data_IF_582310819079
#
_entry.id   IF_582310819079
#
_cell.length_a   1.000
_cell.length_b   1.000
_cell.length_c   1.000
_cell.angle_alpha   90.00
_cell.angle_beta   90.00
_cell.angle_gamma   90.00
#
_symmetry.space_group_name_H-M   'P 1'
#
loop_
_entity.id
_entity.type
_entity.pdbx_description
1 polymer ?
#
# COMPACT_ATOMS: atom_id res chain seq x y z
N UNK A 1 65.32 -40.68 10.62
CA UNK A 1 65.10 -39.44 11.23
C UNK A 1 65.15 -39.54 12.91
N UNK A 2 66.14 -39.49 13.42
CA UNK A 2 66.39 -38.29 13.48
C UNK A 2 65.24 -36.73 13.62
N UNK A 3 64.88 -35.98 14.43
CA UNK A 3 66.22 -35.22 15.56
C UNK A 3 65.37 -34.60 16.56
N UNK A 4 65.33 -34.55 17.85
CA UNK A 4 66.46 -33.79 18.16
C UNK A 4 65.20 -32.08 18.61
N UNK A 5 65.21 -31.72 19.76
CA UNK A 5 66.26 -31.21 20.71
C UNK A 5 65.21 -30.43 21.81
N UNK A 6 65.09 -30.49 23.19
CA UNK A 6 65.68 -29.88 24.07
C UNK A 6 65.61 -28.65 24.42
N UNK A 7 65.18 -28.94 25.76
CA UNK A 7 64.97 -27.67 26.77
C UNK A 7 65.16 -27.98 28.02
N UNK A 8 67.05 -27.64 28.14
CA UNK A 8 67.47 -27.83 29.50
C UNK A 8 68.34 -26.39 29.99
N UNK A 9 68.70 -26.05 31.05
CA UNK A 9 69.71 -25.34 31.85
C UNK A 9 69.41 -23.94 32.33
N UNK A 10 68.72 -23.37 33.18
CA UNK A 10 69.71 -23.13 34.71
C UNK A 10 70.88 -23.07 34.48
N UNK A 11 71.15 -21.99 35.68
CA UNK A 11 72.55 -21.33 36.19
C UNK A 11 72.91 -20.10 36.09
N UNK A 12 72.70 -19.47 36.90
CA UNK A 12 73.10 -19.35 37.82
C UNK A 12 74.48 -18.05 38.09
N UNK A 13 74.32 -17.06 38.68
CA UNK A 13 75.79 -16.39 39.31
C UNK A 13 75.60 -15.17 40.01
N UNK A 14 76.08 -14.87 41.21
CA UNK A 14 75.62 -14.08 42.30
C UNK A 14 76.79 -12.86 42.19
N UNK A 15 76.05 -11.98 42.16
CA UNK A 15 77.10 -11.18 43.63
C UNK A 15 76.73 -9.54 43.15
N UNK A 16 76.35 -8.22 43.93
CA UNK A 16 77.06 -7.29 45.01
C UNK A 16 77.52 -6.64 44.77
N UNK A 17 77.18 -5.47 45.54
CA UNK A 17 76.94 -4.15 44.94
C UNK A 17 77.80 -2.92 44.51
N UNK A 18 77.51 -1.79 43.36
CA UNK A 18 78.09 -1.31 43.58
C UNK A 18 77.78 0.42 43.20
N UNK A 19 77.77 1.49 43.79
CA UNK A 19 77.06 2.63 43.43
C UNK A 19 77.72 3.71 42.69
N UNK A 20 77.14 3.97 41.39
CA UNK A 20 77.66 4.94 40.25
C UNK A 20 76.20 5.61 39.46
N UNK A 21 76.83 6.85 39.96
CA UNK A 21 75.78 7.73 39.54
C UNK A 21 75.36 7.89 37.67
N UNK A 22 74.66 8.14 37.48
CA UNK A 22 73.65 9.11 35.91
C UNK A 22 72.76 8.65 34.81
N UNK A 23 71.82 9.14 35.11
CA UNK A 23 70.90 8.76 34.36
C UNK A 23 69.40 9.09 34.61
N UNK A 24 68.78 10.27 33.96
CA UNK A 24 67.37 10.89 33.75
C UNK A 24 66.17 9.22 33.80
N UNK A 25 65.27 9.68 34.66
CA UNK A 25 64.17 9.86 34.10
C UNK A 25 62.61 9.88 34.73
N UNK A 26 61.68 10.78 34.86
CA UNK A 26 60.52 11.10 35.26
C UNK A 26 59.75 10.01 35.32
N UNK A 27 59.71 9.35 36.48
CA UNK A 27 58.57 8.19 36.48
C UNK A 27 57.12 8.93 36.42
N UNK A 28 56.42 8.43 35.92
CA UNK A 28 54.68 8.98 36.49
C UNK A 28 53.27 9.09 35.23
N UNK A 29 53.45 8.07 34.55
CA UNK A 29 52.02 7.77 33.99
C UNK A 29 52.04 6.70 33.30
N UNK A 30 51.68 5.39 33.89
CA UNK A 30 51.01 4.14 33.35
C UNK A 30 49.69 4.24 32.55
N UNK A 31 49.81 3.68 31.47
CA UNK A 31 48.39 3.48 30.58
C UNK A 31 47.38 3.36 30.87
N UNK A 32 46.39 3.90 31.15
CA UNK A 32 44.84 3.62 31.88
C UNK A 32 44.73 2.31 31.76
N UNK A 33 43.92 2.12 32.60
CA UNK A 33 43.34 0.47 32.43
C UNK A 33 42.07 -0.12 31.36
N UNK A 34 42.59 -1.06 30.42
CA UNK A 34 41.66 -1.22 29.90
C UNK A 34 40.35 -1.41 30.15
N UNK A 35 39.19 -0.76 29.54
CA UNK A 35 37.91 -1.32 29.83
C UNK A 35 37.43 -1.95 29.61
N UNK A 36 36.97 -3.40 30.88
CA UNK A 36 36.23 -4.21 31.03
C UNK A 36 35.51 -4.65 29.43
N UNK A 37 35.32 -5.83 29.17
CA UNK A 37 34.65 -6.33 27.95
C UNK A 37 32.76 -6.18 28.79
N UNK A 38 32.42 -4.96 28.19
CA UNK A 38 30.53 -5.25 28.70
C UNK A 38 30.02 -6.62 28.59
N UNK A 39 30.08 -7.22 29.21
CA UNK A 39 29.38 -8.35 28.96
C UNK A 39 27.79 -8.07 28.56
N UNK A 40 27.25 -7.94 27.17
CA UNK A 40 26.09 -7.79 26.80
C UNK A 40 25.30 -8.90 26.63
N UNK A 41 24.79 -9.00 27.76
CA UNK A 41 23.85 -10.08 28.45
C UNK A 41 22.42 -9.36 29.01
N UNK A 42 21.94 -8.40 29.00
CA UNK A 42 21.05 -8.13 29.80
C UNK A 42 19.87 -6.77 29.34
N UNK A 43 20.06 -6.81 27.99
CA UNK A 43 18.94 -6.08 27.29
C UNK A 43 18.45 -6.67 26.78
N UNK A 44 16.98 -6.95 26.93
CA UNK A 44 15.97 -7.55 26.91
C UNK A 44 15.83 -7.14 25.29
N UNK A 45 15.42 -8.26 24.42
CA UNK A 45 14.75 -8.40 23.13
C UNK A 45 13.69 -7.21 22.57
N UNK A 46 12.84 -6.44 23.58
CA UNK A 46 12.04 -5.67 23.35
C UNK A 46 11.89 -4.27 22.91
N UNK A 47 13.74 -4.32 23.00
CA UNK A 47 14.07 -2.46 22.75
C UNK A 47 14.30 -2.30 20.79
N UNK A 48 14.37 -3.19 20.42
CA UNK A 48 14.39 -2.95 19.16
C UNK A 48 13.31 -3.76 17.80
N UNK A 49 12.29 -3.86 18.55
CA UNK A 49 11.06 -3.99 17.70
C UNK A 49 10.36 -2.49 17.46
N UNK A 50 9.95 -1.56 16.22
CA UNK A 50 9.38 -0.70 16.21
C UNK A 50 7.99 -1.06 16.77
N UNK A 51 7.02 -0.45 17.46
CA UNK A 51 5.60 -0.88 18.03
C UNK A 51 5.11 -0.99 16.87
N UNK A 52 4.81 -2.21 16.19
CA UNK A 52 4.10 -2.78 14.96
C UNK A 52 2.43 -2.45 16.02
N UNK A 53 1.61 -1.66 15.28
CA UNK A 53 0.63 -1.37 15.38
C UNK A 53 -0.52 -2.79 14.91
N UNK A 54 -1.29 -3.05 15.98
CA UNK A 54 -1.98 -3.85 15.68
C UNK A 54 -3.35 -4.18 14.28
N UNK A 55 -2.87 -4.47 13.49
CA UNK A 55 -3.96 -4.09 12.81
C UNK A 55 -5.40 -5.01 12.92
N UNK A 56 -6.63 -4.05 12.67
CA UNK A 56 -7.91 -4.17 13.24
C UNK A 56 -8.85 -3.43 12.14
N UNK A 57 -8.54 -2.07 11.82
CA UNK A 57 -8.98 -1.90 10.93
C UNK A 57 -9.17 -2.67 9.33
N UNK A 58 -8.36 -3.04 8.67
CA UNK A 58 -7.73 -3.53 7.12
C UNK A 58 -8.93 -4.90 7.37
N UNK A 59 -9.06 -5.80 8.53
CA UNK A 59 -9.62 -6.89 8.67
C UNK A 59 -10.88 -6.36 8.78
N UNK A 60 -11.83 -5.55 8.97
CA UNK A 60 -12.70 -5.19 9.18
C UNK A 60 -13.21 -4.66 8.20
N UNK A 61 -12.21 -4.05 7.53
CA UNK A 61 -13.05 -3.83 5.94
C UNK A 61 -13.14 -4.87 5.03
N UNK A 62 -12.06 -6.19 5.00
CA UNK A 62 -12.86 -7.30 4.63
C UNK A 62 -13.93 -8.05 5.10
N UNK A 63 -14.61 -7.70 6.25
CA UNK A 63 -15.41 -8.17 6.76
C UNK A 63 -16.61 -7.61 6.27
N UNK A 64 -16.83 -6.11 6.04
CA UNK A 64 -17.47 -5.02 5.64
C UNK A 64 -17.87 -5.73 4.46
N UNK A 65 -17.01 -5.91 3.34
CA UNK A 65 -17.14 -6.14 1.93
C UNK A 65 -18.20 -7.23 1.85
N UNK A 66 -17.26 -8.05 2.36
CA UNK A 66 -17.95 -9.96 2.74
C UNK A 66 -19.69 -9.46 2.86
N UNK A 67 -19.89 -8.64 4.03
CA UNK A 67 -21.49 -8.62 4.47
C UNK A 67 -22.07 -8.04 3.04
N UNK A 68 -21.17 -6.90 2.77
CA UNK A 68 -22.25 -5.75 1.47
C UNK A 68 -22.43 -6.79 0.61
N UNK A 69 -21.48 -7.94 0.51
CA UNK A 69 -21.74 -8.58 -0.97
C UNK A 69 -22.62 -9.43 -0.79
N UNK A 70 -23.00 -10.09 0.46
CA UNK A 70 -23.76 -10.87 0.84
C UNK A 70 -25.15 -10.72 0.51
N UNK A 71 -25.37 -9.27 1.24
CA UNK A 71 -26.76 -8.62 1.40
C UNK A 71 -26.90 -7.97 -0.36
N UNK A 72 -25.68 -7.79 -1.28
CA UNK A 72 -26.02 -7.75 -2.84
C UNK A 72 -26.96 -8.64 -2.93
N UNK A 73 -26.46 -10.03 -2.96
CA UNK A 73 -26.69 -11.42 -3.59
C UNK A 73 -28.27 -11.56 -2.83
N UNK A 74 -28.39 -11.15 -1.56
CA UNK A 74 -29.66 -11.25 -0.70
C UNK A 74 -30.82 -10.29 -1.58
N UNK A 75 -30.42 -9.26 -1.97
CA UNK A 75 -31.39 -8.35 -2.39
C UNK A 75 -31.32 -9.05 -3.99
N UNK A 76 -30.43 -9.74 -4.64
CA UNK A 76 -30.74 -10.09 -6.14
C UNK A 76 -31.49 -10.88 -6.25
N UNK A 77 -31.54 -11.80 -5.55
CA UNK A 77 -32.72 -12.85 -5.51
C UNK A 77 -32.84 -13.63 -6.99
N UNK A 78 -32.19 -14.08 -7.49
CA UNK A 78 -32.15 -14.74 -8.73
C UNK A 78 -33.32 -15.32 -9.12
N UNK A 79 -33.57 -16.91 -8.01
CA UNK A 79 -34.52 -17.20 -8.80
C UNK A 79 -36.45 -16.82 -8.66
N UNK A 80 -36.64 -15.79 -8.24
CA UNK A 80 -37.50 -15.07 -8.02
C UNK A 80 -37.86 -14.00 -9.18
N UNK A 81 -37.11 -13.86 -10.26
CA UNK A 81 -36.86 -13.04 -11.27
C UNK A 81 -36.79 -13.93 -12.69
N UNK A 82 -36.18 -15.13 -12.65
CA UNK A 82 -35.32 -15.97 -12.97
C UNK A 82 -36.95 -16.44 -14.01
N UNK A 83 -37.80 -16.21 -14.80
CA UNK A 83 -38.46 -17.48 -15.56
C UNK A 83 -38.28 -17.73 -16.95
N UNK A 84 -37.85 -18.63 -17.28
CA UNK A 84 -37.85 -19.21 -18.62
C UNK A 84 -36.70 -19.95 -18.98
N UNK A 85 -37.17 -20.35 -19.99
CA UNK A 85 -36.40 -21.78 -20.86
C UNK A 85 -34.42 -21.89 -20.97
N UNK A 86 -34.03 -20.58 -20.95
CA UNK A 86 -32.86 -19.70 -21.14
C UNK A 86 -32.48 -18.98 -20.05
N UNK A 87 -32.98 -18.97 -18.75
CA UNK A 87 -32.28 -18.26 -17.61
C UNK A 87 -32.39 -19.05 -16.51
N UNK A 88 -31.41 -20.15 -16.37
CA UNK A 88 -31.13 -21.21 -15.06
C UNK A 88 -30.05 -20.22 -14.38
N UNK A 89 -30.50 -19.46 -13.31
CA UNK A 89 -29.73 -19.39 -11.94
C UNK A 89 -28.42 -20.22 -11.82
N UNK A 90 -27.37 -19.86 -11.33
CA UNK A 90 -25.83 -20.65 -11.26
C UNK A 90 -26.34 -20.56 -9.28
N UNK A 91 -25.77 -22.13 -9.45
CA UNK A 91 -25.71 -22.57 -7.71
C UNK A 91 -27.09 -22.05 -7.02
N UNK A 92 -28.32 -23.04 -7.46
CA UNK A 92 -29.43 -23.12 -7.47
C UNK A 92 -29.66 -23.17 -6.15
N UNK A 93 -28.90 -24.63 -5.26
CA UNK A 93 -28.81 -24.88 -4.20
C UNK A 93 -28.63 -24.24 -3.16
N UNK A 94 -28.19 -22.19 -3.03
CA UNK A 94 -27.69 -21.14 -2.35
C UNK A 94 -29.43 -20.59 -2.58
N UNK A 95 -30.07 -20.98 -2.78
CA UNK A 95 -31.88 -20.37 -2.94
C UNK A 95 -31.62 -18.47 -3.50
N UNK A 96 -31.92 -17.94 -2.14
CA UNK A 96 -32.14 -16.56 -2.29
C UNK A 96 -30.71 -16.12 -2.85
N UNK A 97 -29.71 -16.83 -2.69
CA UNK A 97 -28.37 -16.59 -2.52
C UNK A 97 -27.58 -16.92 -4.11
N UNK A 98 -28.76 -17.26 -4.63
CA UNK A 98 -28.13 -18.02 -6.39
C UNK A 98 -27.54 -16.90 -6.61
N UNK A 99 -26.57 -17.19 -8.14
CA UNK A 99 -25.95 -16.29 -8.93
C UNK A 99 -26.83 -15.76 -10.21
N UNK A 100 -26.60 -15.01 -11.19
CA UNK A 100 -27.05 -14.53 -12.27
C UNK A 100 -26.22 -15.91 -13.26
N UNK A 101 -27.32 -15.72 -13.86
CA UNK A 101 -26.45 -16.74 -15.15
C UNK A 101 -24.91 -16.46 -15.88
N UNK A 102 -24.38 -17.60 -16.10
CA UNK A 102 -22.69 -16.78 -16.23
C UNK A 102 -22.48 -15.87 -17.77
N UNK A 103 -23.46 -15.96 -18.80
CA UNK A 103 -23.55 -15.19 -19.74
C UNK A 103 -24.11 -13.90 -19.34
N UNK A 104 -24.58 -13.25 -18.25
CA UNK A 104 -24.75 -12.47 -17.77
C UNK A 104 -23.93 -11.65 -16.81
N UNK A 105 -23.16 -12.38 -16.04
CA UNK A 105 -22.29 -12.57 -14.70
C UNK A 105 -21.75 -13.49 -14.92
N UNK A 106 -19.97 -13.55 -15.50
CA UNK A 106 -18.91 -14.51 -15.77
C UNK A 106 -18.36 -14.85 -13.92
N UNK A 107 -18.26 -13.84 -13.30
CA UNK A 107 -17.93 -13.69 -11.95
C UNK A 107 -18.51 -14.18 -10.65
N UNK A 108 -19.51 -15.15 -11.08
CA UNK A 108 -20.56 -15.43 -10.00
C UNK A 108 -21.01 -14.65 -9.07
N UNK A 109 -21.97 -13.51 -9.45
CA UNK A 109 -22.21 -12.42 -9.14
C UNK A 109 -23.63 -12.40 -8.99
N UNK A 110 -24.73 -10.94 -8.91
CA UNK A 110 -25.57 -10.34 -9.00
C UNK A 110 -25.51 -9.91 -10.19
N UNK A 111 -26.67 -9.17 -10.58
CA UNK A 111 -26.91 -8.33 -11.61
C UNK A 111 -26.89 -7.02 -11.79
N UNK A 112 -26.82 -6.87 -12.77
CA UNK A 112 -26.16 -5.32 -12.64
C UNK A 112 -27.04 -4.00 -12.25
N UNK A 113 -28.74 -4.74 -12.50
CA UNK A 113 -29.52 -4.09 -11.87
C UNK A 113 -29.68 -3.70 -10.18
N UNK A 114 -29.75 -5.05 -10.07
CA UNK A 114 -29.14 -4.93 -8.25
C UNK A 114 -28.07 -4.06 -7.70
N UNK A 115 -26.65 -4.31 -8.39
CA UNK A 115 -25.88 -2.97 -8.15
C UNK A 115 -26.18 -1.51 -8.48
N UNK A 116 -26.43 -1.22 -9.38
CA UNK A 116 -27.15 0.14 -9.64
C UNK A 116 -28.23 0.29 -8.89
N UNK A 117 -29.06 -0.28 -8.16
CA UNK A 117 -30.03 -0.23 -6.80
C UNK A 117 -29.53 0.35 -5.52
N UNK A 118 -28.29 -0.60 -5.44
CA UNK A 118 -27.50 -0.64 -3.96
C UNK A 118 -26.23 0.52 -4.23
N UNK A 119 -26.23 0.91 -5.06
CA UNK A 119 -25.20 2.09 -5.09
C UNK A 119 -23.73 2.21 -5.95
N UNK A 120 -24.05 1.17 -7.36
CA UNK A 120 -22.67 1.39 -7.97
C UNK A 120 -22.43 2.73 -8.53
N UNK A 121 -21.60 3.21 -9.08
CA UNK A 121 -21.16 4.12 -9.68
C UNK A 121 -21.36 4.09 -11.16
N UNK A 122 -22.54 4.75 -11.58
CA UNK A 122 -22.87 5.37 -12.77
C UNK A 122 -23.37 7.09 -13.07
N UNK A 123 -22.37 7.28 -13.96
CA UNK A 123 -22.66 8.72 -14.43
C UNK A 123 -23.92 9.89 -14.40
N UNK A 124 -24.49 8.88 -15.19
CA UNK A 124 -25.91 9.43 -15.18
C UNK A 124 -26.03 9.71 -13.66
N UNK A 125 -26.51 8.77 -12.42
CA UNK A 125 -26.80 9.27 -11.29
C UNK A 125 -26.11 10.34 -10.34
N UNK A 126 -25.04 10.09 -10.66
CA UNK A 126 -24.05 10.66 -10.03
C UNK A 126 -23.76 12.53 -10.42
N UNK A 127 -24.30 12.83 -11.78
CA UNK A 127 -24.25 13.96 -12.19
C UNK A 127 -25.76 14.74 -12.08
N UNK A 128 -26.79 13.78 -13.42
CA UNK A 128 -27.63 14.33 -13.16
C UNK A 128 -28.84 14.24 -12.31
N UNK A 129 -28.29 12.85 -11.30
CA UNK A 129 -29.53 12.86 -10.55
C UNK A 129 -29.17 13.11 -9.02
N UNK A 130 -27.79 13.36 -8.93
CA UNK A 130 -27.15 14.30 -8.10
C UNK A 130 -26.87 13.04 -6.67
N UNK A 131 -26.74 12.17 -6.90
CA UNK A 131 -26.30 11.22 -5.99
C UNK A 131 -24.72 10.66 -5.81
N UNK A 132 -24.30 11.93 -5.42
CA UNK A 132 -22.75 11.98 -5.09
C UNK A 132 -22.37 10.86 -4.14
N UNK A 133 -23.46 10.43 -3.30
CA UNK A 133 -22.59 9.36 -2.17
C UNK A 133 -22.44 8.11 -2.91
N UNK A 134 -22.71 8.16 -4.14
CA UNK A 134 -22.56 6.98 -5.42
C UNK A 134 -20.63 6.78 -5.21
N UNK A 135 -20.02 7.84 -5.19
CA UNK A 135 -19.12 7.74 -5.05
C UNK A 135 -18.06 7.08 -3.72
N UNK A 136 -18.29 6.73 -2.76
CA UNK A 136 -18.05 6.22 -2.06
C UNK A 136 -18.51 4.97 -1.25
N UNK A 137 -20.19 4.45 -1.83
CA UNK A 137 -20.64 2.94 -1.93
C UNK A 137 -20.30 2.11 -2.52
N UNK A 138 -19.94 2.39 -3.77
CA UNK A 138 -19.46 1.98 -4.85
C UNK A 138 -17.77 1.18 -4.49
N UNK A 139 -17.52 1.56 -3.29
CA UNK A 139 -15.71 1.14 -2.96
C UNK A 139 -16.61 -0.05 -2.75
N UNK A 140 -17.37 -0.34 -1.80
CA UNK A 140 -17.93 -1.31 -1.22
C UNK A 140 -18.54 -2.49 -1.79
N UNK A 141 -18.94 -2.04 -3.13
CA UNK A 141 -19.93 -3.61 -3.88
C UNK A 141 -19.02 -4.00 -4.64
N UNK A 142 -19.01 -5.01 -4.60
CA UNK A 142 -18.51 -6.25 -5.49
C UNK A 142 -19.46 -7.24 -6.81
N UNK A 143 -18.40 -6.73 -7.98
CA UNK A 143 -19.70 -7.67 -9.45
C UNK A 143 -19.56 -9.30 -8.94
N UNK A 144 -18.84 -10.01 -8.24
CA UNK A 144 -18.88 -11.32 -7.89
C UNK A 144 -17.79 -11.68 -6.88
N UNK A 145 -18.11 -13.35 -6.64
CA UNK A 145 -17.17 -14.28 -5.73
C UNK A 145 -15.75 -13.94 -6.10
N UNK A 146 -15.66 -13.82 -7.59
CA UNK A 146 -13.97 -13.93 -8.12
C UNK A 146 -13.34 -12.36 -7.88
N UNK A 147 -14.40 -11.32 -7.95
CA UNK A 147 -13.55 -10.08 -8.14
C UNK A 147 -13.68 -10.02 -6.49
N UNK A 148 -14.78 -10.20 -5.49
CA UNK A 148 -14.66 -9.77 -3.87
C UNK A 148 -13.38 -10.26 -3.61
N UNK A 149 -13.29 -11.75 -3.73
CA UNK A 149 -11.64 -12.68 -3.28
C UNK A 149 -10.49 -12.02 -3.89
N UNK A 150 -10.20 -11.30 -4.74
CA UNK A 150 -9.32 -10.94 -5.46
C UNK A 150 -9.15 -9.64 -4.83
N UNK A 151 -9.84 -8.90 -4.64
CA UNK A 151 -9.81 -7.72 -4.00
C UNK A 151 -9.53 -7.50 -2.17
N UNK A 152 -10.38 -9.03 -1.75
CA UNK A 152 -10.01 -9.06 -0.48
C UNK A 152 -8.41 -9.93 -0.18
N UNK A 153 -7.97 -10.57 -0.77
CA UNK A 153 -6.79 -11.01 -0.76
C UNK A 153 -5.77 -10.00 -0.93
N UNK A 154 -5.73 -9.06 -1.96
CA UNK A 154 -5.10 -8.21 -2.23
C UNK A 154 -5.26 -7.09 -0.94
N UNK A 155 -6.43 -7.07 -0.47
CA UNK A 155 -6.16 -5.94 0.72
C UNK A 155 -5.70 -6.74 2.06
N UNK A 156 -5.75 -7.77 2.25
CA UNK A 156 -5.09 -8.44 3.48
C UNK A 156 -3.68 -8.35 3.21
N UNK A 157 -3.04 -8.96 2.32
CA UNK A 157 -1.66 -8.53 2.02
C UNK A 157 -1.18 -7.58 2.15
N UNK A 158 -1.40 -6.43 1.14
CA UNK A 158 -1.05 -4.95 1.56
C UNK A 158 -1.43 -4.37 2.43
N UNK A 159 -2.66 -4.22 2.77
CA UNK A 159 -3.30 -3.11 3.88
C UNK A 159 -2.83 -3.94 5.16
N UNK A 160 -2.86 -5.14 5.60
CA UNK A 160 -2.17 -5.26 7.19
C UNK A 160 -0.97 -5.09 7.05
N UNK A 161 -0.04 -5.41 6.16
CA UNK A 161 1.14 -4.49 6.34
C UNK A 161 1.44 -3.00 6.34
N UNK A 162 1.01 -2.20 5.87
CA UNK A 162 0.39 -0.73 5.98
C UNK A 162 0.15 -0.28 6.95
N UNK A 163 -1.36 -1.33 7.61
CA UNK A 163 -1.82 -0.77 8.37
C UNK A 163 -0.72 -0.72 9.81
N UNK A 164 0.11 -2.18 9.89
CA UNK A 164 1.00 -2.57 10.79
C UNK A 164 1.86 -1.48 10.80
N UNK A 165 2.91 -0.84 9.91
CA UNK A 165 3.60 -0.19 9.48
C UNK A 165 3.74 1.49 10.37
N UNK A 166 2.16 1.80 9.71
CA UNK A 166 1.88 3.36 9.86
C UNK A 166 0.95 4.06 10.61
N UNK A 167 -0.33 2.87 11.00
CA UNK A 167 -1.24 2.71 11.88
C UNK A 167 -2.60 2.90 11.15
N UNK A 168 -3.49 2.10 11.58
CA UNK A 168 -4.47 2.27 10.99
C UNK A 168 -5.63 3.74 10.43
N UNK A 169 -5.19 4.75 11.07
CA UNK A 169 -5.74 5.88 10.50
C UNK A 169 -5.59 6.41 9.33
N UNK A 170 -3.82 6.38 9.20
CA UNK A 170 -3.39 6.92 8.04
C UNK A 170 -3.47 6.11 7.09
N UNK A 171 -4.13 4.57 7.05
CA UNK A 171 -4.21 4.02 5.92
C UNK A 171 -5.97 3.90 5.31
N UNK A 172 -6.40 3.90 6.47
CA UNK A 172 -7.74 4.40 6.36
C UNK A 172 -8.20 5.30 5.52
N UNK A 173 -7.27 6.75 5.74
CA UNK A 173 -7.55 8.08 4.84
C UNK A 173 -7.30 7.85 3.38
N UNK A 174 -5.93 6.87 3.73
CA UNK A 174 -5.34 6.80 2.33
C UNK A 174 -6.43 6.03 1.53
N UNK A 175 -6.70 4.65 1.97
CA UNK A 175 -7.98 3.82 1.48
C UNK A 175 -9.58 4.32 1.19
N UNK A 176 -10.00 5.18 1.70
CA UNK A 176 -11.03 5.80 1.28
C UNK A 176 -10.48 7.34 0.09
N UNK A 177 -9.90 7.80 0.80
CA UNK A 177 -9.48 8.60 -0.39
C UNK A 177 -9.25 8.30 -1.59
N UNK A 178 -8.39 7.28 -2.01
CA UNK A 178 -8.49 6.94 -3.52
C UNK A 178 -9.22 6.27 -3.98
N UNK A 179 -10.44 5.35 -3.03
CA UNK A 179 -11.22 5.25 -3.71
C UNK A 179 -11.97 5.54 -4.14
N UNK A 180 -12.02 7.33 -2.99
CA UNK A 180 -13.38 8.23 -4.13
C UNK A 180 -12.21 8.89 -5.08
N UNK A 181 -11.39 8.95 -5.40
CA UNK A 181 -10.29 10.08 -6.53
C UNK A 181 -10.02 8.77 -7.47
N UNK A 182 -10.54 7.75 -6.99
CA UNK A 182 -10.99 6.45 -8.42
C UNK A 182 -12.32 6.62 -8.79
N UNK A 183 -13.37 6.54 -7.97
CA UNK A 183 -14.61 7.32 -8.36
C UNK A 183 -14.66 8.37 -9.19
N UNK A 184 -14.04 9.40 -9.03
CA UNK A 184 -14.24 10.26 -9.40
C UNK A 184 -13.64 10.60 -10.82
N UNK A 185 -12.23 10.06 -10.84
CA UNK A 185 -11.61 10.19 -12.15
C UNK A 185 -12.64 8.69 -13.17
N UNK A 186 -12.85 7.73 -12.46
CA UNK A 186 -14.18 6.69 -13.58
C UNK A 186 -15.14 7.46 -14.53
N UNK A 187 -15.85 8.39 -13.12
CA UNK A 187 -16.78 8.94 -13.34
C UNK A 187 -16.74 10.11 -14.92
N UNK A 188 -15.82 11.00 -14.96
CA UNK A 188 -15.16 11.95 -15.45
C UNK A 188 -15.05 11.42 -17.24
N UNK A 189 -14.77 9.67 -16.88
CA UNK A 189 -14.09 9.27 -18.24
C UNK A 189 -14.89 7.71 -18.65
N UNK A 190 -16.10 7.15 -17.73
CA UNK A 190 -17.23 6.54 -18.15
C UNK A 190 -18.09 7.00 -18.14
N UNK A 191 -19.33 6.75 -19.06
CA UNK A 191 -20.84 7.18 -19.16
C UNK A 191 -21.80 6.51 -18.83
N UNK A 192 -21.07 5.11 -19.47
CA UNK A 192 -22.41 3.99 -20.44
C UNK A 192 -22.31 2.63 -19.53
N UNK A 193 -21.08 2.85 -18.76
CA UNK A 193 -21.43 1.47 -17.69
C UNK A 193 -21.47 1.42 -16.22
N UNK A 194 -21.84 0.20 -15.84
CA UNK A 194 -21.18 0.87 -14.09
C UNK A 194 -19.71 0.18 -13.88
N UNK A 195 -19.32 0.85 -12.55
CA UNK A 195 -18.88 0.56 -11.85
C UNK A 195 -18.52 0.23 -10.29
N UNK A 196 -17.54 -0.61 -9.82
CA UNK A 196 -18.15 -1.00 -8.14
C UNK A 196 -16.70 -2.00 -8.01
N UNK A 197 -16.45 -1.83 -7.10
CA UNK A 197 -15.15 -2.21 -6.14
C UNK A 197 -14.16 -1.61 -5.36
N UNK A 198 -13.29 -2.04 -4.51
CA UNK A 198 -12.53 -1.86 -3.56
C UNK A 198 -10.80 -1.32 -4.56
N UNK A 199 -10.98 -1.97 -5.87
CA UNK A 199 -9.62 -1.91 -6.43
C UNK A 199 -8.71 -0.33 -6.68
N UNK A 200 -10.03 0.35 -6.95
CA UNK A 200 -9.42 1.86 -6.84
C UNK A 200 -8.69 2.27 -5.50
N UNK A 201 -9.21 1.73 -4.44
CA UNK A 201 -8.36 2.07 -2.85
C UNK A 201 -7.17 1.41 -2.72
N UNK A 202 -7.36 0.00 -3.02
CA UNK A 202 -6.28 -1.07 -3.66
C UNK A 202 -4.97 -0.15 -4.38
N UNK A 203 -5.17 0.11 -5.26
CA UNK A 203 -4.56 1.06 -6.36
C UNK A 203 -3.77 2.32 -5.76
N UNK A 204 -4.73 3.17 -5.05
CA UNK A 204 -4.23 3.58 -4.15
C UNK A 204 -3.28 3.19 -2.91
N UNK A 205 -3.10 2.34 -2.09
CA UNK A 205 -2.48 1.62 -1.32
C UNK A 205 -1.31 1.36 -2.06
N UNK A 206 -1.07 0.91 -3.50
CA UNK A 206 -0.22 0.67 -4.06
C UNK A 206 0.93 1.87 -4.37
N UNK A 207 0.13 2.88 -4.62
CA UNK A 207 0.50 4.11 -4.47
C UNK A 207 1.19 4.85 -4.31
N UNK A 208 0.72 4.55 -2.82
CA UNK A 208 1.19 5.17 -1.24
C UNK A 208 2.60 4.44 -1.19
N UNK A 209 2.60 3.26 -1.47
CA UNK A 209 3.91 2.15 -1.10
C UNK A 209 4.75 2.86 -2.08
N UNK A 210 4.60 2.91 -3.46
CA UNK A 210 5.55 3.80 -4.06
C UNK A 210 6.31 5.00 -3.73
N UNK A 211 5.31 5.86 -3.44
CA UNK A 211 5.90 7.02 -2.48
C UNK A 211 6.39 6.87 -1.17
N UNK A 212 6.28 5.93 -0.35
CA UNK A 212 6.96 6.10 0.61
C UNK A 212 8.24 5.53 0.50
N UNK A 213 8.33 4.30 -0.91
CA UNK A 213 9.70 4.04 -0.86
C UNK A 213 10.82 5.23 -1.28
N UNK A 214 10.26 6.03 -2.36
CA UNK A 214 10.82 7.11 -2.80
C UNK A 214 11.41 8.06 -1.90
N UNK A 215 10.35 8.61 -0.69
CA UNK A 215 10.75 9.28 0.22
C UNK A 215 11.81 8.89 1.14
N UNK A 216 11.53 7.46 1.16
CA UNK A 216 12.51 6.65 2.65
C UNK A 216 13.90 5.98 1.85
N UNK A 217 13.75 6.30 0.16
CA UNK A 217 15.22 5.71 -0.38
C UNK A 217 16.26 5.15 0.24
N UNK A 218 17.10 5.85 0.96
CA UNK A 218 18.10 5.45 1.56
C UNK A 218 17.88 4.46 3.14
N UNK A 219 16.64 3.82 3.28
CA UNK A 219 16.79 2.99 4.19
C UNK A 219 16.25 1.32 3.60
N UNK A 220 15.98 1.67 2.50
CA UNK A 220 16.39 0.03 1.96
C UNK A 220 17.60 -0.41 1.68
N UNK A 221 17.71 -1.85 1.96
CA UNK A 221 18.88 -2.35 1.62
C UNK A 221 19.16 -2.68 -0.07
N UNK A 222 17.82 -3.50 -0.69
CA UNK A 222 17.25 -3.88 -1.77
C UNK A 222 16.54 -2.82 -2.61
N UNK A 223 16.79 -1.62 -2.69
CA UNK A 223 16.08 -0.19 -3.09
C UNK A 223 15.41 -1.08 -4.44
N UNK A 224 16.58 -1.30 -5.12
CA UNK A 224 16.42 -1.21 -6.91
C UNK A 224 15.09 -2.64 -7.17
N UNK A 225 15.88 -3.59 -6.65
CA UNK A 225 15.12 -4.77 -6.71
C UNK A 225 13.01 -4.99 -6.01
N UNK A 226 13.38 -4.49 -5.03
CA UNK A 226 11.83 -3.59 -4.27
C UNK A 226 11.17 -2.47 -5.39
N UNK A 227 11.78 -1.80 -5.53
CA UNK A 227 11.11 -0.75 -6.63
C UNK A 227 10.72 -1.25 -7.98
N UNK A 228 11.33 -2.24 -9.01
CA UNK A 228 10.99 -2.88 -9.93
C UNK A 228 9.78 -4.01 -9.79
N UNK A 229 9.68 -4.25 -8.57
CA UNK A 229 8.71 -5.65 -8.34
C UNK A 229 7.53 -4.62 -7.99
N UNK A 230 6.91 -3.91 -7.15
CA UNK A 230 6.23 -2.65 -6.66
C UNK A 230 5.70 -2.41 -8.66
N UNK A 231 6.71 -1.58 -9.22
CA UNK A 231 6.27 -1.07 -10.35
C UNK A 231 5.81 -2.64 -11.49
N UNK A 232 6.26 -3.72 -11.38
CA UNK A 232 5.59 -4.79 -12.03
C UNK A 232 4.48 -5.27 -12.00
N UNK A 233 4.21 -4.97 -10.33
CA UNK A 233 2.65 -5.30 -10.12
C UNK A 233 1.91 -4.20 -10.30
N UNK A 234 2.22 -3.13 -9.95
CA UNK A 234 1.16 -1.99 -10.94
C UNK A 234 0.97 -2.00 -12.57
N UNK A 235 2.04 -2.46 -13.05
CA UNK A 235 2.09 -2.46 -14.38
C UNK A 235 1.16 -3.85 -14.98
N UNK A 236 1.13 -4.89 -14.36
CA UNK A 236 0.38 -5.92 -14.34
C UNK A 236 -1.13 -5.48 -14.43
N UNK A 237 -1.50 -5.04 -12.81
CA UNK A 237 -2.63 -4.78 -12.77
C UNK A 237 -3.45 -3.72 -13.38
N UNK A 238 -2.45 -2.37 -13.97
CA UNK A 238 -2.88 -1.79 -15.12
C UNK A 238 -3.28 -2.64 -16.49
N UNK A 239 -2.49 -3.31 -16.74
CA UNK A 239 -2.42 -4.19 -18.24
C UNK A 239 -3.96 -4.96 -17.91
N UNK A 240 -3.87 -5.64 -16.68
CA UNK A 240 -5.24 -6.38 -16.66
C UNK A 240 -6.72 -5.79 -16.50
N UNK A 241 -5.96 -4.18 -16.03
CA UNK A 241 -7.06 -2.93 -16.07
C UNK A 241 -7.51 -2.84 -17.93
N UNK A 242 -7.23 -3.02 -18.86
CA UNK A 242 -7.51 -3.41 -20.03
C UNK A 242 -8.09 -3.94 -20.36
N UNK A 243 -8.94 -4.91 -19.89
CA UNK A 243 -9.59 -5.97 -20.25
C UNK A 243 -11.13 -5.47 -20.07
N UNK A 244 -12.06 -5.73 -20.90
CA UNK A 244 -13.18 -5.56 -21.18
C UNK A 244 -13.98 -5.55 -19.78
N UNK A 245 -14.81 -4.57 -18.86
CA UNK A 245 -15.38 -4.50 -17.98
C UNK A 245 -14.42 -4.43 -16.77
N UNK A 246 -13.00 -4.04 -16.86
CA UNK A 246 -12.28 -3.48 -15.60
C UNK A 246 -12.05 -2.05 -15.75
N UNK A 247 -12.40 -1.33 -14.31
CA UNK A 247 -12.54 0.07 -14.40
C UNK A 247 -10.81 1.06 -14.49
N UNK A 248 -10.36 1.09 -15.23
CA UNK A 248 -8.78 1.16 -15.52
C UNK A 248 -8.70 2.73 -15.45
N UNK A 249 -9.70 3.53 -15.44
CA UNK A 249 -10.01 5.05 -14.67
C UNK A 249 -9.83 5.38 -13.51
N UNK A 250 -10.54 4.16 -12.91
CA UNK A 250 -10.48 3.74 -10.92
C UNK A 250 -9.20 3.50 -10.55
N UNK A 251 -8.36 2.82 -11.31
CA UNK A 251 -7.48 2.63 -11.21
C UNK A 251 -6.28 3.22 -10.93
N UNK A 252 -6.27 4.05 -11.96
CA UNK A 252 -5.31 5.40 -12.03
C UNK A 252 -5.42 6.47 -11.48
N UNK A 253 -6.77 7.16 -11.38
CA UNK A 253 -7.35 7.95 -10.06
C UNK A 253 -6.73 7.48 -8.78
N UNK A 254 -7.49 6.46 -8.21
CA UNK A 254 -6.83 5.64 -6.90
C UNK A 254 -5.37 5.72 -6.59
N UNK A 255 -4.75 5.66 -7.62
CA UNK A 255 -3.29 4.98 -7.34
C UNK A 255 -2.74 6.58 -7.47
N UNK A 256 -3.02 7.64 -8.22
CA UNK A 256 -2.75 8.54 -8.63
C UNK A 256 -3.06 9.70 -6.97
N UNK A 257 -4.08 9.37 -6.27
CA UNK A 257 -4.59 9.78 -5.24
C UNK A 257 -3.64 9.38 -3.87
N UNK A 258 -3.08 7.80 -3.55
CA UNK A 258 -2.80 7.15 -2.86
C UNK A 258 -1.13 7.57 -2.82
N UNK A 259 -0.64 7.86 -4.06
CA UNK A 259 0.96 8.34 -3.88
C UNK A 259 0.83 9.85 -3.49
N UNK A 260 0.52 10.42 -4.06
CA UNK A 260 -0.08 12.01 -3.59
C UNK A 260 -0.30 11.68 -1.89
N UNK A 261 -1.26 11.05 -0.91
CA UNK A 261 -1.05 10.73 -0.13
C UNK A 261 -0.09 10.32 0.59
N UNK A 262 0.40 9.35 -0.01
CA UNK A 262 1.37 9.24 0.54
C UNK A 262 3.19 9.47 0.75
N UNK A 263 3.12 10.71 0.06
CA UNK A 263 3.94 11.33 0.38
C UNK A 263 3.73 12.59 1.69
N UNK A 264 2.38 12.74 1.91
CA UNK A 264 1.52 13.51 3.11
C UNK A 264 1.81 12.65 4.23
N UNK A 265 1.92 11.63 4.15
CA UNK A 265 0.79 10.79 5.31
C UNK A 265 2.02 9.35 5.72
N UNK A 266 2.69 9.25 5.13
CA UNK A 266 3.54 7.90 5.19
C UNK A 266 4.97 8.18 5.20
N UNK A 267 5.64 9.79 5.42
CA UNK A 267 6.72 10.89 5.42
C UNK A 267 7.48 10.31 6.38
N UNK A 268 8.59 9.59 6.61
CA UNK A 268 9.26 9.21 8.15
C UNK A 268 10.68 10.37 8.40
N UNK A 269 10.50 10.73 9.69
CA UNK A 269 11.42 11.48 9.72
C UNK A 269 12.85 10.88 9.95
N UNK A 270 13.59 11.64 9.37
CA UNK A 270 15.12 10.45 9.08
C UNK A 270 15.75 10.45 10.36
N UNK A 271 16.02 9.42 11.29
CA UNK A 271 16.80 9.60 12.54
C UNK A 271 18.18 9.53 11.42
N UNK A 272 18.72 10.75 12.01
CA UNK A 272 20.23 11.32 11.63
C UNK A 272 20.98 9.46 12.26
N UNK A 273 21.28 8.53 10.95
CA UNK A 273 21.77 7.42 11.25
C UNK A 273 23.05 7.21 11.69
N UNK A 274 23.60 9.07 12.63
CA UNK A 274 24.98 9.22 13.13
C UNK A 274 25.31 8.90 14.30
N UNK A 275 26.01 7.84 14.44
CA UNK A 275 26.76 7.83 15.98
C UNK A 275 25.39 6.76 17.52
N UNK A 276 25.30 5.98 17.27
CA UNK A 276 25.05 4.49 18.06
C UNK A 276 26.40 4.11 18.80
N UNK A 277 27.07 4.18 18.20
CA UNK A 277 28.76 3.89 19.00
C UNK A 277 28.89 4.78 19.93
N UNK A 278 29.00 6.26 19.49
CA UNK A 278 28.91 7.57 20.39
C UNK A 278 27.99 8.29 21.33
N UNK A 279 27.03 7.71 21.50
CA UNK A 279 25.79 8.48 22.26
C UNK A 279 25.87 8.87 23.83
N UNK A 280 26.11 9.86 23.87
CA UNK A 280 25.86 10.75 25.35
C UNK A 280 24.43 10.22 26.03
N UNK A 281 24.70 9.84 26.95
CA UNK A 281 22.96 9.78 27.97
C UNK A 281 22.87 10.96 27.89
N UNK A 282 21.28 11.16 27.82
CA UNK A 282 20.33 12.25 28.22
C UNK A 282 20.08 13.29 27.19
N UNK A 283 20.66 13.06 25.78
CA UNK A 283 19.86 14.01 24.99
C UNK A 283 19.00 13.00 24.18
N UNK A 284 17.65 13.92 24.13
CA UNK A 284 16.22 14.01 23.17
C UNK A 284 16.72 14.27 21.32
N UNK A 285 16.88 13.30 20.65
CA UNK A 285 16.88 13.38 19.46
C UNK A 285 15.53 13.93 19.02
N UNK A 286 15.84 14.79 18.46
CA UNK A 286 14.97 15.86 17.87
C UNK A 286 15.03 15.35 16.65
N UNK A 287 13.32 14.87 16.10
CA UNK A 287 12.77 14.02 14.84
C UNK A 287 13.09 15.49 13.61
N UNK A 288 13.89 15.29 12.91
CA UNK A 288 14.18 16.62 12.08
C UNK A 288 14.11 15.85 10.58
N UNK A 289 12.53 16.52 10.11
CA UNK A 289 12.67 16.17 8.66
C UNK A 289 13.31 16.94 7.18
N UNK A 290 14.00 16.37 6.26
CA UNK A 290 14.69 17.16 5.58
C UNK A 290 14.22 18.05 4.52
N UNK A 291 14.67 19.46 4.40
CA UNK A 291 13.42 20.22 3.54
C UNK A 291 13.14 19.53 2.09
N UNK A 292 13.62 18.92 1.73
CA UNK A 292 12.86 18.06 0.42
C UNK A 292 11.56 17.21 0.68
N UNK A 293 11.41 16.90 1.93
CA UNK A 293 10.40 16.49 2.75
C UNK A 293 9.61 16.97 2.78
N UNK A 294 9.44 18.41 3.47
CA UNK A 294 8.43 19.70 3.58
C UNK A 294 8.36 20.10 2.14
N UNK A 295 8.87 20.22 1.37
CA UNK A 295 8.43 19.95 0.02
C UNK A 295 7.62 19.35 -0.52
N UNK A 296 8.00 18.59 -0.53
CA UNK A 296 7.51 17.28 -0.75
C UNK A 296 5.90 17.31 -0.54
N UNK A 297 5.99 17.38 0.54
CA UNK A 297 4.77 17.39 1.24
C UNK A 297 3.51 18.43 1.20
N UNK A 298 4.25 19.95 0.74
CA UNK A 298 3.38 21.04 0.63
C UNK A 298 2.79 20.68 -1.33
N UNK A 299 3.35 20.48 -1.32
CA UNK A 299 3.62 20.45 -3.18
C UNK A 299 2.37 19.32 -3.00
N UNK A 300 2.56 17.97 -2.39
CA UNK A 300 1.72 16.63 -3.19
C UNK A 300 0.11 17.21 -2.25
N UNK A 301 -0.02 17.83 -1.04
CA UNK A 301 -1.15 19.03 -0.55
C UNK A 301 -1.75 19.53 -1.30
N UNK A 302 -1.03 20.37 -2.11
CA UNK A 302 -1.08 21.61 -3.02
C UNK A 302 -2.06 20.47 -4.41
N UNK A 303 -1.58 20.11 -5.09
CA UNK A 303 -1.94 18.92 -5.99
C UNK A 303 -2.84 18.27 -5.85
N UNK A 304 -2.78 17.46 -4.45
CA UNK A 304 -4.56 17.22 -4.38
C UNK A 304 -5.76 17.55 -4.04
N UNK A 305 -5.24 18.79 -3.39
CA UNK A 305 -6.70 19.81 -3.19
C UNK A 305 -7.13 20.02 -4.23
N UNK A 306 -6.10 20.39 -5.44
CA UNK A 306 -6.31 21.38 -6.41
C UNK A 306 -7.00 20.31 -7.03
N UNK A 307 -6.46 19.51 -7.54
CA UNK A 307 -7.14 17.85 -7.98
C UNK A 307 -8.17 17.30 -8.08
N UNK A 308 -8.33 17.40 -6.90
CA UNK A 308 -9.56 16.65 -6.24
C UNK A 308 -10.97 17.88 -6.20
N UNK A 309 -10.65 19.49 -6.37
CA UNK A 309 -11.53 20.64 -6.44
C UNK A 309 -11.64 20.62 -7.74
N UNK A 310 -11.16 20.20 -8.81
CA UNK A 310 -10.73 21.05 -10.36
C UNK A 310 -11.45 19.23 -10.58
N UNK A 311 -11.14 18.17 -10.79
CA UNK A 311 -12.08 17.09 -10.94
C UNK A 311 -13.72 16.89 -10.75
N UNK A 312 -13.47 17.15 -9.40
CA UNK A 312 -15.30 17.77 -8.81
C UNK A 312 -16.20 18.79 -9.80
N UNK A 313 -15.28 19.59 -10.04
CA UNK A 313 -16.35 20.77 -10.33
C UNK A 313 -16.23 20.41 -12.14
N UNK A 314 -15.18 19.45 -12.91
CA UNK A 314 -15.55 19.11 -14.14
C UNK A 314 -17.02 18.35 -14.22
N UNK A 315 -16.50 17.48 -13.14
CA UNK A 315 -17.33 16.04 -13.14
C UNK A 315 -19.14 16.87 -12.99
N UNK A 316 -19.25 17.90 -12.05
CA UNK A 316 -20.74 17.96 -11.47
C UNK A 316 -20.83 19.27 -13.03
N UNK A 317 -20.27 19.73 -13.67
CA UNK A 317 -20.15 20.10 -14.72
C UNK A 317 -20.93 19.85 -15.95
N UNK A 318 -20.39 18.26 -16.14
CA UNK A 318 -21.10 16.98 -16.97
C UNK A 318 -19.97 17.00 -17.87
N UNK A 319 -18.85 17.62 -18.29
CA UNK A 319 -17.88 17.51 -19.15
C UNK A 319 -17.04 16.30 -18.92
N UNK A 320 -16.93 16.09 -20.50
CA UNK A 320 -16.07 14.58 -20.97
C UNK A 320 -15.00 14.56 -20.79
N UNK A 321 -14.14 13.69 -20.18
CA UNK A 321 -12.35 13.68 -20.12
C UNK A 321 -12.14 13.25 -21.25
N UNK A 322 -12.63 12.64 -22.36
CA UNK A 322 -12.56 11.98 -23.49
C UNK A 322 -12.64 12.45 -24.44
N UNK A 323 -12.91 14.31 -24.25
CA UNK A 323 -13.20 15.48 -25.55
C UNK A 323 -12.12 15.65 -25.22
N UNK A 324 -11.25 16.32 -24.40
CA UNK A 324 -9.68 16.51 -23.56
C UNK A 324 -8.93 15.24 -24.27
N UNK A 325 -9.37 14.03 -24.00
CA UNK A 325 -8.18 12.98 -24.65
C UNK A 325 -8.33 12.10 -25.31
N UNK A 326 -7.74 11.73 -27.00
CA UNK A 326 -8.32 11.40 -28.25
C UNK A 326 -7.89 9.82 -27.86
N UNK A 327 -6.82 9.35 -26.88
CA UNK A 327 -5.88 8.34 -26.33
C UNK A 327 -6.16 7.94 -25.18
N UNK A 328 -7.46 7.86 -24.59
CA UNK A 328 -7.70 8.22 -22.97
C UNK A 328 -8.77 6.74 -23.24
N UNK A 329 -9.33 6.64 -24.26
CA UNK A 329 -10.10 5.62 -25.26
C UNK A 329 -9.87 4.03 -25.01
N UNK A 330 -8.25 4.32 -25.22
CA UNK A 330 -6.96 2.85 -24.81
C UNK A 330 -6.68 2.27 -23.34
N UNK A 331 -7.50 3.27 -22.01
CA UNK A 331 -6.94 2.88 -21.26
C UNK A 331 -8.02 2.44 -20.85
N UNK A 332 -9.63 2.63 -21.22
CA UNK A 332 -10.67 1.72 -21.19
C UNK A 332 -10.98 0.62 -21.75
N UNK A 333 -10.69 0.00 -22.64
CA UNK A 333 -10.51 -0.88 -23.49
C UNK A 333 -9.42 -1.04 -25.01
N UNK A 334 -8.79 -1.98 -25.10
CA UNK A 334 -8.18 -1.75 -26.18
C UNK A 334 -8.91 -3.31 -27.33
N UNK A 335 -9.21 -3.31 -28.07
CA UNK A 335 -10.00 -4.14 -29.32
C UNK A 335 -9.24 -5.02 -29.66
N UNK A 336 -9.38 -6.62 -29.52
CA UNK A 336 -8.48 -7.54 -29.80
C UNK A 336 -8.65 -8.59 -30.99
N UNK A 337 -8.43 -9.34 -31.38
CA UNK A 337 -9.47 -10.48 -32.17
C UNK A 337 -9.85 -11.92 -31.51
N UNK A 338 -9.45 -11.41 -29.83
CA UNK A 338 -10.56 -12.02 -28.80
C UNK A 338 -11.27 -11.64 -28.14
N UNK A 339 -11.52 -10.28 -28.49
CA UNK A 339 -12.53 -9.34 -27.53
C UNK A 339 -12.78 -8.34 -28.46
N UNK A 340 -14.41 -7.60 -28.61
CA UNK A 340 -14.61 -6.27 -28.73
C UNK A 340 -14.48 -5.11 -27.58
N UNK A 341 -14.37 -4.17 -27.88
CA UNK A 341 -15.05 -2.91 -27.06
C UNK A 341 -16.42 -1.99 -26.99
N UNK A 342 -16.94 -2.68 -28.18
CA UNK A 342 -18.02 -1.96 -28.63
C UNK A 342 -19.39 -1.44 -27.90
N UNK A 343 -19.02 -2.39 -26.89
CA UNK A 343 -20.76 -2.31 -25.58
C UNK A 343 -20.03 -1.93 -24.02
N UNK A 344 -18.47 -1.49 -24.37
CA UNK A 344 -17.80 -1.16 -22.74
C UNK A 344 -17.92 0.31 -22.68
#
# INVERSE_FOLDING_TARGET
>A
MAIGDDLENRMSAKNHPGIGSKGLDRSGFGPPPRPAPLVYSDLGDDALSPSQWTSWLVPMFVVANVIVFVVTMFVNNCPAHSHGPNRHCVATFLGRLSFEPLRNNPLFGPSSRTLEKLGSLQWDKVVEKHEAWRLLTCIWLHAGVIHLAANMLSLVFIGVRLEQQFGFVRIGVIYLMSGIGGSILSSLFIRNSISVGASGALFGLLGSMLSELLTNWTIYSNKIAALLTLLFVIAINLAIGILPHVDNFAHVGGFLTGFLLGFVLLARPQFKWLARENMPQGRRMTSKYKPYQYLLWLLSLALLVLGFVMALVLLFKGEDGNDHCRWCRYLRCIPTSRWSCDDV
#
